data_IF_159032791118
#
_entry.id   IF_159032791118
#
_cell.length_a   1.000
_cell.length_b   1.000
_cell.length_c   1.000
_cell.angle_alpha   90.00
_cell.angle_beta   90.00
_cell.angle_gamma   90.00
#
_symmetry.space_group_name_H-M   'P 1'
#
loop_
_entity.id
_entity.type
_entity.pdbx_description
1 polymer ?
#
# COMPACT_ATOMS: atom_id res chain seq x y z
N UNK A 1 13.94 -6.71 22.31
CA UNK A 1 13.71 -6.33 20.83
C UNK A 1 11.84 -6.08 21.11
N UNK A 2 11.99 -4.35 21.22
CA UNK A 2 10.10 -4.80 21.21
C UNK A 2 9.62 -4.84 19.82
N UNK A 3 8.69 -5.48 19.22
CA UNK A 3 8.15 -5.48 17.78
C UNK A 3 6.70 -4.36 17.67
N UNK A 4 7.21 -3.57 16.72
CA UNK A 4 6.80 -2.22 16.63
C UNK A 4 5.20 -3.01 16.08
N UNK A 5 3.99 -2.92 16.30
CA UNK A 5 3.01 -2.95 15.81
C UNK A 5 2.62 -2.05 14.17
N UNK A 6 1.97 -2.65 13.38
CA UNK A 6 2.23 -2.85 12.24
C UNK A 6 1.81 -1.81 11.42
N UNK A 7 0.74 -1.19 12.04
CA UNK A 7 0.33 0.52 11.54
C UNK A 7 1.24 1.52 12.10
N UNK A 8 2.59 1.47 12.89
CA UNK A 8 3.66 2.09 13.39
C UNK A 8 4.28 1.59 11.62
N UNK A 9 4.87 0.85 11.51
CA UNK A 9 5.79 0.08 10.50
C UNK A 9 5.29 0.64 9.34
N UNK A 10 3.76 1.05 8.96
CA UNK A 10 3.37 1.51 7.53
C UNK A 10 3.29 3.17 7.86
N UNK A 11 2.87 3.28 8.80
CA UNK A 11 2.81 4.98 9.22
C UNK A 11 4.35 5.49 9.14
N UNK A 12 5.61 4.39 9.72
CA UNK A 12 6.63 5.05 8.84
C UNK A 12 7.48 4.90 7.92
N UNK A 13 6.50 4.09 6.89
CA UNK A 13 6.85 3.74 5.76
C UNK A 13 6.40 4.82 4.78
N UNK A 14 5.10 5.30 4.99
CA UNK A 14 4.23 5.87 4.69
C UNK A 14 4.70 7.39 4.64
N UNK A 15 5.18 7.93 5.64
CA UNK A 15 5.83 9.42 6.17
C UNK A 15 7.58 9.38 5.26
N UNK A 16 8.06 8.45 5.17
CA UNK A 16 9.42 8.70 4.83
C UNK A 16 9.58 8.83 3.53
N UNK A 17 8.17 7.60 2.14
CA UNK A 17 8.52 8.02 0.95
C UNK A 17 7.73 8.97 1.01
N UNK A 18 6.57 9.25 1.58
CA UNK A 18 5.94 10.91 1.12
C UNK A 18 6.83 11.76 0.76
N UNK A 19 7.79 12.21 2.00
CA UNK A 19 8.59 13.47 1.99
C UNK A 19 9.41 12.91 0.83
N UNK A 20 10.16 11.77 0.68
CA UNK A 20 10.92 11.36 -0.40
C UNK A 20 10.47 11.67 -2.22
N UNK A 21 9.30 11.54 -2.41
CA UNK A 21 8.43 11.94 -3.14
C UNK A 21 8.11 13.71 -3.64
N UNK A 22 8.02 13.86 -1.94
CA UNK A 22 7.09 15.14 -2.31
C UNK A 22 8.66 16.51 -2.83
N UNK A 23 9.61 15.84 -1.78
CA UNK A 23 10.89 16.26 -2.71
C UNK A 23 11.10 16.30 -3.73
N UNK A 24 11.32 15.32 -4.68
CA UNK A 24 11.35 15.12 -6.01
C UNK A 24 10.37 15.88 -6.99
N UNK A 25 9.06 15.63 -6.39
CA UNK A 25 7.89 16.12 -7.09
C UNK A 25 8.18 18.13 -7.25
N UNK A 26 9.02 18.41 -5.86
CA UNK A 26 8.65 19.62 -5.81
C UNK A 26 7.31 20.02 -5.25
N UNK A 27 6.55 19.36 -4.69
CA UNK A 27 5.32 19.31 -4.32
C UNK A 27 5.48 18.99 -2.53
N UNK A 28 5.54 19.66 -1.81
CA UNK A 28 5.87 19.94 -0.32
C UNK A 28 4.69 19.60 0.38
N UNK A 29 4.30 18.90 1.10
CA UNK A 29 3.06 18.77 1.81
C UNK A 29 1.44 18.22 1.25
N UNK A 30 1.91 17.99 -0.14
CA UNK A 30 0.94 17.58 -1.19
C UNK A 30 0.55 15.68 -0.73
N UNK A 31 -0.37 15.66 -0.14
CA UNK A 31 -0.64 14.09 0.02
C UNK A 31 -0.27 13.07 -0.72
N UNK A 32 0.64 12.07 -0.74
CA UNK A 32 0.93 11.11 -1.33
C UNK A 32 0.41 9.85 -1.14
N UNK A 33 -0.13 9.15 -0.37
CA UNK A 33 -0.95 7.73 0.07
C UNK A 33 -2.20 8.53 0.29
N UNK A 34 -3.16 7.31 -0.10
CA UNK A 34 -4.25 7.71 0.96
C UNK A 34 -4.76 7.63 1.97
N UNK A 35 -5.48 7.72 2.72
CA UNK A 35 -5.66 7.41 3.92
C UNK A 35 -6.02 5.92 4.57
N UNK A 36 -5.24 5.45 5.47
CA UNK A 36 -5.29 4.19 6.42
C UNK A 36 -4.61 3.37 5.49
N UNK A 37 -4.58 2.01 5.62
CA UNK A 37 -4.13 0.80 4.83
C UNK A 37 -4.60 -0.50 4.34
N UNK A 38 -4.89 -1.26 4.01
CA UNK A 38 -5.21 -2.71 3.91
C UNK A 38 -4.22 -3.82 4.83
N UNK A 39 -5.10 -4.47 5.50
CA UNK A 39 -4.20 -5.88 6.03
C UNK A 39 -5.57 -6.37 5.97
N UNK A 40 -4.84 -7.92 6.29
CA UNK A 40 -5.30 -9.11 6.34
C UNK A 40 -4.24 -9.87 6.78
N UNK A 41 -4.74 -10.98 7.58
CA UNK A 41 -3.95 -12.47 7.92
C UNK A 41 -4.09 -13.84 7.11
N UNK A 42 -2.97 -13.86 6.52
CA UNK A 42 -2.73 -15.00 5.45
C UNK A 42 -3.43 -16.36 6.95
N UNK A 43 -4.47 -16.60 6.44
CA UNK A 43 -4.63 -18.16 7.25
C UNK A 43 -4.21 -19.28 7.10
N UNK A 44 -4.05 -20.00 5.50
CA UNK A 44 -3.73 -20.73 5.01
C UNK A 44 -3.24 -20.66 3.49
N UNK A 45 -2.91 -22.03 2.54
CA UNK A 45 -1.91 -21.72 1.63
C UNK A 45 -2.85 -21.20 0.52
N UNK A 46 -3.85 -22.11 0.07
CA UNK A 46 -5.09 -21.20 -0.70
C UNK A 46 -4.91 -19.81 -0.93
N UNK A 47 -5.79 -19.00 0.33
CA UNK A 47 -5.27 -17.80 0.41
C UNK A 47 -4.10 -16.88 0.05
N UNK A 48 -3.15 -17.46 0.92
CA UNK A 48 -1.38 -16.83 -0.18
C UNK A 48 -1.14 -16.94 -1.57
N UNK A 49 -1.81 -18.02 -2.36
CA UNK A 49 -2.03 -18.37 -3.63
C UNK A 49 -2.66 -17.46 -4.41
N UNK A 50 -3.85 -16.60 -4.02
CA UNK A 50 -4.75 -16.04 -4.52
C UNK A 50 -4.70 -14.76 -3.91
N UNK A 51 -3.91 -14.27 -3.18
CA UNK A 51 -3.38 -13.16 -2.79
C UNK A 51 -1.95 -12.48 -3.95
N UNK A 52 -1.40 -13.79 -3.81
CA UNK A 52 -0.12 -13.58 -4.94
C UNK A 52 -0.66 -13.46 -5.98
N UNK A 53 -1.46 -14.59 -6.85
CA UNK A 53 -2.02 -14.03 -8.46
C UNK A 53 -2.76 -12.80 -8.57
N UNK A 54 -2.99 -12.62 -7.36
CA UNK A 54 -3.91 -11.04 -6.99
C UNK A 54 -3.03 -10.07 -7.50
N UNK A 55 -1.89 -9.90 -6.70
CA UNK A 55 -0.69 -8.97 -6.83
C UNK A 55 -0.35 -8.94 -8.24
N UNK A 56 0.16 -10.29 -8.61
CA UNK A 56 0.93 -10.61 -10.32
C UNK A 56 -0.26 -9.89 -11.20
N UNK A 57 -1.50 -10.14 -11.29
CA UNK A 57 -2.69 -9.84 -11.95
C UNK A 57 -2.92 -8.48 -11.61
N UNK A 58 -2.93 -7.93 -11.17
CA UNK A 58 -3.98 -6.80 -10.35
C UNK A 58 -3.06 -5.28 -11.39
N UNK A 59 -1.97 -5.17 -12.28
CA UNK A 59 -1.51 -4.15 -13.22
C UNK A 59 -2.05 -4.39 -14.40
N UNK A 60 -3.02 -5.19 -14.84
CA UNK A 60 -3.58 -6.05 -16.15
C UNK A 60 -5.33 -5.57 -15.82
N UNK A 61 -5.47 -5.22 -14.66
CA UNK A 61 -6.59 -5.20 -14.61
C UNK A 61 -7.22 -3.92 -13.81
N UNK A 62 -6.42 -3.18 -13.94
CA UNK A 62 -6.47 -1.78 -12.77
C UNK A 62 -7.06 -1.08 -13.97
N UNK A 63 -7.30 -0.99 -15.35
CA UNK A 63 -8.62 0.48 -15.81
C UNK A 63 -9.61 -0.06 -15.53
N UNK A 64 -9.85 -1.66 -15.26
CA UNK A 64 -11.44 -2.25 -14.63
C UNK A 64 -11.83 -2.28 -13.74
N UNK A 65 -11.43 -1.76 -12.15
CA UNK A 65 -11.29 -1.70 -10.80
C UNK A 65 -12.03 -0.62 -10.64
N UNK A 66 -13.16 -0.68 -10.11
CA UNK A 66 -14.15 0.10 -9.73
C UNK A 66 -13.82 0.86 -7.97
N UNK A 67 -12.70 0.90 -7.67
CA UNK A 67 -11.93 1.50 -6.54
C UNK A 67 -11.33 2.62 -7.26
N UNK A 68 -10.82 1.98 -8.94
CA UNK A 68 -9.80 3.28 -9.88
C UNK A 68 -10.60 4.62 -10.26
N UNK A 69 -11.30 4.76 -9.21
CA UNK A 69 -12.08 6.41 -9.71
C UNK A 69 -11.13 7.31 -10.36
N UNK A 70 -11.24 7.30 -12.21
CA UNK A 70 -10.32 8.26 -12.94
C UNK A 70 -10.84 9.97 -12.13
#
# INVERSE_FOLDING_TARGET
MKIKPLGQLIGLFKTVSAKHVNLFRGTPGIPVWQRNYYEHIIRDQDELINIHNYILSNPDHWTDDPENIH
#
